data_IF_242236486383
#
_entry.id   IF_242236486383
#
_cell.length_a   1.000
_cell.length_b   1.000
_cell.length_c   1.000
_cell.angle_alpha   90.00
_cell.angle_beta   90.00
_cell.angle_gamma   90.00
#
_symmetry.space_group_name_H-M   'P 1'
#
loop_
_entity.id
_entity.type
_entity.pdbx_description
1 polymer ?
#
# COMPACT_ATOMS: atom_id res chain seq x y z
N UNK A 1 3.27 -8.56 -3.70
CA UNK A 1 1.66 -8.67 -4.32
C UNK A 1 2.02 -7.49 -5.34
N UNK A 2 1.76 -8.04 -6.79
CA UNK A 2 1.66 -6.61 -7.96
C UNK A 2 1.03 -5.98 -7.73
N UNK A 3 1.23 -4.55 -8.43
CA UNK A 3 0.45 -3.42 -8.19
C UNK A 3 0.76 -2.70 -9.52
N UNK A 4 -0.71 -2.34 -9.43
CA UNK A 4 -1.40 -1.66 -11.06
C UNK A 4 -1.56 -0.51 -11.13
N UNK A 5 -1.74 0.42 -12.45
CA UNK A 5 -1.90 1.93 -12.36
C UNK A 5 -3.41 1.96 -11.50
N UNK A 6 -3.29 2.54 -11.08
CA UNK A 6 -4.80 2.91 -10.17
C UNK A 6 -5.00 2.58 -9.14
N UNK A 7 -4.37 1.59 -8.73
CA UNK A 7 -4.88 0.43 -7.68
C UNK A 7 -4.71 1.18 -6.13
N UNK A 8 -5.25 0.95 -5.16
CA UNK A 8 -5.31 1.59 -4.21
C UNK A 8 -5.03 0.42 -2.84
N UNK A 9 -3.92 0.64 -2.02
CA UNK A 9 -3.73 0.17 -0.79
C UNK A 9 -4.07 0.48 0.72
N UNK A 10 -4.41 -0.12 1.68
CA UNK A 10 -4.44 -0.10 2.50
C UNK A 10 -3.43 -0.31 4.05
N UNK A 11 -2.90 0.53 4.45
CA UNK A 11 -1.70 0.23 5.62
C UNK A 11 -2.71 1.38 6.94
N UNK A 12 -3.00 0.39 7.49
CA UNK A 12 -3.41 0.75 8.71
C UNK A 12 -4.37 1.63 8.99
N UNK A 13 -5.13 2.97 8.92
CA UNK A 13 -5.81 3.75 8.84
C UNK A 13 -5.69 4.70 7.21
N UNK A 14 -4.40 4.48 6.78
CA UNK A 14 -4.85 5.11 5.64
C UNK A 14 -4.59 4.44 4.14
N UNK A 15 -5.10 5.07 3.20
CA UNK A 15 -5.09 5.08 2.01
C UNK A 15 -3.36 5.55 0.85
N UNK A 16 -3.32 4.22 0.03
CA UNK A 16 -1.96 4.31 -0.63
C UNK A 16 -2.27 4.06 -1.81
N UNK A 17 -2.63 5.13 -3.00
CA UNK A 17 -2.47 4.91 -4.24
C UNK A 17 -1.70 5.25 -5.09
N UNK A 18 -1.73 4.16 -5.90
CA UNK A 18 -0.68 3.79 -7.12
C UNK A 18 -1.06 4.64 -8.35
N UNK A 19 -0.12 5.63 -8.82
CA UNK A 19 -0.33 6.30 -10.21
C UNK A 19 0.98 6.30 -11.32
N UNK A 20 0.73 5.69 -12.09
CA UNK A 20 1.92 5.93 -13.24
C UNK A 20 1.95 7.51 -13.62
N UNK A 21 3.12 7.91 -13.08
CA UNK A 21 3.50 9.22 -13.56
C UNK A 21 3.57 9.11 -15.05
N UNK A 22 2.34 10.19 -15.96
CA UNK A 22 3.32 10.68 -17.17
C UNK A 22 4.33 10.56 -17.44
N UNK A 23 4.88 9.83 -18.45
CA UNK A 23 6.31 9.12 -18.80
C UNK A 23 7.13 10.76 -19.51
N UNK A 24 7.46 11.21 -18.41
CA UNK A 24 8.48 12.32 -18.64
C UNK A 24 9.88 11.59 -18.76
N UNK A 25 10.64 11.11 -19.80
CA UNK A 25 11.83 10.62 -19.95
C UNK A 25 13.20 10.72 -19.16
N UNK A 26 13.03 11.82 -18.60
CA UNK A 26 14.08 11.80 -17.60
C UNK A 26 13.98 11.36 -15.77
N UNK A 27 12.28 11.21 -15.91
CA UNK A 27 11.72 11.02 -14.19
C UNK A 27 11.45 9.36 -14.58
N UNK A 28 12.37 8.67 -13.80
CA UNK A 28 12.43 7.00 -13.88
C UNK A 28 11.11 6.35 -14.24
N UNK A 29 10.90 5.29 -14.39
CA UNK A 29 9.23 4.83 -15.01
C UNK A 29 8.48 4.23 -14.31
N UNK A 30 8.32 4.57 -12.29
CA UNK A 30 8.53 3.72 -11.89
C UNK A 30 6.71 4.55 -10.85
N UNK A 31 6.95 5.59 -11.22
CA UNK A 31 4.98 6.40 -11.04
C UNK A 31 5.41 6.85 -9.74
N UNK A 32 4.41 7.32 -9.50
CA UNK A 32 4.11 7.81 -7.72
C UNK A 32 3.11 7.33 -6.94
N UNK A 33 3.23 7.50 -5.19
CA UNK A 33 2.19 7.11 -4.67
C UNK A 33 0.98 8.65 -4.22
N UNK A 34 0.16 8.43 -4.26
CA UNK A 34 -0.46 9.03 -3.49
C UNK A 34 -1.29 8.72 -2.21
N UNK A 35 -0.73 9.56 -1.74
CA UNK A 35 -0.78 8.95 0.39
C UNK A 35 -2.13 9.56 0.73
N UNK A 36 -3.07 9.20 1.36
CA UNK A 36 -4.08 9.96 1.63
C UNK A 36 -4.08 9.52 2.95
N UNK A 37 -3.82 10.58 4.29
CA UNK A 37 -3.63 10.44 5.61
C UNK A 37 -5.33 10.94 6.15
N UNK A 38 -5.84 10.53 7.10
CA UNK A 38 -6.88 10.71 7.87
C UNK A 38 -6.40 11.75 9.54
N UNK A 39 -6.60 13.05 9.99
CA UNK A 39 -8.29 13.03 9.19
C UNK A 39 -8.09 14.27 8.30
N UNK A 40 -7.03 14.93 7.84
CA UNK A 40 -6.99 16.20 7.58
C UNK A 40 -6.87 15.95 5.50
N UNK A 41 -7.07 15.25 5.68
CA UNK A 41 -7.53 14.56 3.96
C UNK A 41 -6.44 15.24 2.85
N UNK A 42 -5.64 15.58 3.53
CA UNK A 42 -3.73 15.98 3.12
C UNK A 42 -3.64 14.92 1.70
N UNK A 43 -3.09 15.12 0.90
CA UNK A 43 -2.54 14.25 -0.18
C UNK A 43 -1.36 14.47 -0.05
N UNK A 44 -0.50 13.14 0.22
CA UNK A 44 1.25 13.19 -0.16
C UNK A 44 1.63 12.72 -1.07
N UNK A 45 2.33 13.53 -2.11
CA UNK A 45 2.55 12.64 -3.29
C UNK A 45 4.15 12.14 -2.98
N UNK A 46 4.41 11.26 -3.23
CA UNK A 46 5.42 10.72 -2.84
C UNK A 46 6.05 9.96 -4.65
N UNK A 47 7.31 9.87 -4.91
CA UNK A 47 8.11 9.43 -5.74
C UNK A 47 8.51 8.48 -6.03
N UNK A 48 7.55 7.39 -6.56
CA UNK A 48 8.35 5.84 -6.32
C UNK A 48 9.89 5.59 -7.12
N UNK A 49 10.64 5.84 -6.46
CA UNK A 49 12.08 5.30 -7.33
C UNK A 49 12.67 4.23 -7.03
N UNK A 50 13.71 3.59 -7.58
CA UNK A 50 14.64 1.94 -7.70
C UNK A 50 14.57 2.16 -6.68
N UNK A 51 15.06 2.65 -5.50
CA UNK A 51 15.06 2.48 -3.84
C UNK A 51 13.99 1.74 -3.29
N UNK A 52 12.60 1.92 -4.26
CA UNK A 52 11.12 1.73 -3.54
C UNK A 52 10.79 2.67 -2.42
N UNK A 53 9.76 2.71 -1.87
CA UNK A 53 9.22 3.36 -0.63
C UNK A 53 8.98 2.34 0.72
N UNK A 54 9.52 2.58 1.98
CA UNK A 54 9.28 2.01 3.11
C UNK A 54 8.11 3.51 4.07
N UNK A 55 7.00 2.20 4.17
CA UNK A 55 6.12 2.72 5.16
C UNK A 55 6.49 2.31 6.37
N UNK A 56 6.36 2.80 7.21
CA UNK A 56 5.93 2.52 8.67
C UNK A 56 5.72 3.74 9.95
N UNK A 57 5.61 3.17 11.13
CA UNK A 57 5.07 4.39 12.06
C UNK A 57 6.00 4.73 12.53
N UNK A 58 7.06 3.85 12.43
CA UNK A 58 8.87 4.67 12.92
C UNK A 58 9.77 4.57 12.26
N UNK A 59 9.96 3.84 11.26
CA UNK A 59 10.89 3.30 10.65
C UNK A 59 10.45 3.77 8.46
N UNK A 60 11.02 4.44 8.19
CA UNK A 60 10.69 4.51 6.69
C UNK A 60 10.99 5.76 6.03
N UNK A 61 10.83 6.04 4.90
CA UNK A 61 10.54 7.44 3.98
C UNK A 61 9.30 7.77 4.09
N UNK A 62 8.50 7.25 4.28
CA UNK A 62 7.46 7.45 4.54
C UNK A 62 6.41 7.12 6.47
N UNK A 63 6.46 8.03 7.20
CA UNK A 63 6.21 7.49 8.78
C UNK A 63 4.69 8.26 9.19
N UNK A 64 4.18 7.17 9.36
CA UNK A 64 2.59 7.32 10.05
C UNK A 64 2.52 7.27 11.43
N UNK A 65 3.54 8.53 11.74
CA UNK A 65 3.58 8.13 13.28
C UNK A 65 2.48 7.97 14.47
N UNK A 66 1.17 8.92 13.79
CA UNK A 66 -0.04 8.96 14.66
C UNK A 66 -0.77 7.81 14.53
N UNK A 67 -0.87 6.49 13.36
CA UNK A 67 -1.48 5.29 13.41
C UNK A 67 -0.81 4.38 13.84
N UNK A 68 -1.50 4.11 15.11
CA UNK A 68 -1.44 2.94 16.27
C UNK A 68 -2.11 1.43 15.41
N UNK A 69 -2.72 1.41 14.34
CA UNK A 69 -2.74 0.58 13.37
C UNK A 69 -1.73 -0.04 12.55
N UNK A 70 -0.60 1.25 12.25
CA UNK A 70 1.01 0.78 11.77
C UNK A 70 1.87 0.50 12.28
N UNK A 71 2.81 -1.08 11.81
CA UNK A 71 4.27 -1.39 12.80
C UNK A 71 5.01 -0.34 12.60
N UNK A 72 5.89 -0.54 13.36
CA UNK A 72 7.08 0.84 13.27
C UNK A 72 7.80 0.82 11.65
N UNK A 73 8.44 -0.98 11.40
CA UNK A 73 8.57 -0.73 9.45
C UNK A 73 7.11 -1.81 9.17
N UNK A 74 6.33 -1.14 8.22
CA UNK A 74 4.88 -1.79 8.07
C UNK A 74 5.04 -2.77 6.84
N UNK A 75 5.25 -1.78 5.76
CA UNK A 75 5.35 -2.78 4.33
C UNK A 75 6.59 -1.74 3.82
N UNK A 76 6.82 -2.12 2.62
CA UNK A 76 7.30 -1.99 1.33
C UNK A 76 6.76 -1.93 -0.12
N UNK A 77 7.10 -0.52 -1.08
CA UNK A 77 6.52 -0.47 -2.13
C UNK A 77 7.67 -0.33 -2.65
N UNK A 78 8.00 -1.67 -3.42
CA UNK A 78 9.19 -1.54 -4.60
C UNK A 78 8.79 -1.69 -5.90
N UNK A 79 9.32 -1.49 -6.67
CA UNK A 79 9.76 -1.42 -8.11
C UNK A 79 10.82 -2.61 -8.71
N UNK A 80 10.71 -3.51 -9.79
CA UNK A 80 11.83 -4.13 -10.33
C UNK A 80 11.73 -3.92 -11.99
N UNK A 81 11.76 -4.89 -12.81
CA UNK A 81 11.46 -5.23 -14.68
C UNK A 81 10.46 -5.81 -14.26
N UNK A 82 9.28 -6.33 -13.66
CA UNK A 82 8.63 -6.50 -14.07
C UNK A 82 7.07 -5.81 -13.31
N UNK A 83 7.16 -4.37 -12.73
CA UNK A 83 6.32 -3.34 -12.52
C UNK A 83 6.85 -3.33 -11.12
N UNK A 84 5.91 -2.77 -10.58
CA UNK A 84 5.51 -2.29 -8.83
C UNK A 84 5.16 -3.27 -8.23
N UNK A 85 5.67 -3.64 -7.32
CA UNK A 85 5.07 -4.39 -5.88
C UNK A 85 5.16 -3.70 -4.89
N UNK A 86 3.96 -4.57 -3.59
CA UNK A 86 3.90 -4.21 -2.33
C UNK A 86 4.62 -5.27 -1.81
N UNK A 87 5.36 -5.53 -0.42
CA UNK A 87 5.67 -6.28 0.28
C UNK A 87 5.21 -6.05 1.68
N UNK A 88 4.65 -6.90 2.52
CA UNK A 88 4.33 -6.58 4.00
C UNK A 88 5.47 -7.33 4.65
N UNK A 89 6.23 -6.53 5.62
CA UNK A 89 7.22 -6.46 6.76
C UNK A 89 6.87 -7.41 7.59
N UNK A 90 5.53 -8.06 7.56
CA UNK A 90 5.39 -8.50 9.44
C UNK A 90 4.41 -8.26 9.59
N UNK A 91 3.84 -7.10 9.11
CA UNK A 91 2.79 -6.11 9.86
C UNK A 91 1.94 -7.03 11.07
N UNK A 92 1.58 -6.17 12.24
CA UNK A 92 0.66 -6.52 12.98
C UNK A 92 -0.59 -6.99 12.75
N UNK A 93 -1.42 -5.94 11.72
CA UNK A 93 -2.58 -5.50 10.94
C UNK A 93 -2.47 -5.84 9.03
N UNK A 94 -1.45 -6.37 9.05
CA UNK A 94 -1.63 -6.75 7.48
C UNK A 94 -1.59 -4.86 6.60
N UNK A 95 -1.48 -5.69 5.49
CA UNK A 95 -1.43 -4.85 4.27
C UNK A 95 -2.38 -5.07 3.12
N UNK A 96 -3.23 -4.31 2.59
CA UNK A 96 -4.75 -4.68 2.15
C UNK A 96 -4.49 -4.11 0.54
N UNK A 97 -5.10 -5.12 -0.70
CA UNK A 97 -5.19 -4.23 -1.77
C UNK A 97 -6.52 -4.27 -2.10
N UNK A 98 -7.15 -2.97 -2.37
CA UNK A 98 -8.48 -2.20 -2.34
C UNK A 98 -8.73 -3.44 -3.84
N UNK A 99 -10.00 -4.48 -3.57
CA UNK A 99 -10.91 -4.57 -4.66
C UNK A 99 -11.73 -3.93 -5.59
N UNK A 100 -11.47 -4.03 -6.97
CA UNK A 100 -12.03 -3.14 -7.51
C UNK A 100 -13.43 -3.51 -7.94
N UNK A 101 -13.56 -4.74 -8.51
CA UNK A 101 -14.68 -5.54 -9.04
C UNK A 101 -14.64 -6.92 -8.45
N UNK A 102 -15.56 -7.69 -8.50
CA UNK A 102 -15.70 -9.23 -8.08
C UNK A 102 -14.66 -9.85 -7.91
N UNK A 103 -13.72 -10.26 -6.62
CA UNK A 103 -12.72 -11.29 -6.97
C UNK A 103 -13.28 -12.35 -6.21
N UNK A 104 -12.60 -13.66 -6.50
CA UNK A 104 -12.87 -14.84 -5.98
C UNK A 104 -11.71 -14.79 -4.75
N UNK A 105 -12.20 -15.36 -3.38
CA UNK A 105 -11.36 -15.16 -2.32
C UNK A 105 -11.30 -16.94 -1.74
N UNK A 106 -9.70 -17.20 -2.11
CA UNK A 106 -9.87 -18.58 -1.34
C UNK A 106 -9.73 -18.61 -0.07
N UNK A 107 -10.20 -19.97 0.37
CA UNK A 107 -9.77 -20.24 2.07
C UNK A 107 -8.18 -19.61 3.12
N UNK A 108 -8.75 -19.13 3.86
CA UNK A 108 -7.33 -18.69 4.40
C UNK A 108 -7.41 -17.58 4.13
N UNK A 109 -7.61 -17.43 3.31
CA UNK A 109 -7.56 -15.36 3.23
C UNK A 109 -7.60 -14.49 4.32
N UNK A 110 -7.24 -13.05 4.18
CA UNK A 110 -7.96 -12.39 4.99
C UNK A 110 -8.51 -11.12 3.64
N UNK A 111 -9.62 -10.84 4.39
CA UNK A 111 -10.09 -9.60 3.79
C UNK A 111 -10.32 -8.29 4.82
N UNK A 112 -10.38 -7.58 4.43
CA UNK A 112 -10.48 -6.36 4.96
C UNK A 112 -11.85 -5.45 4.53
N UNK A 113 -12.65 -5.38 5.26
CA UNK A 113 -13.89 -4.31 5.11
C UNK A 113 -14.55 -3.63 5.99
N UNK A 114 -14.48 -2.24 5.44
CA UNK A 114 -14.49 -1.05 6.51
C UNK A 114 -13.31 -1.09 7.46
N UNK A 115 -13.30 -1.22 8.84
CA UNK A 115 -12.13 -1.48 9.42
C UNK A 115 -12.22 -3.19 10.10
N UNK A 116 -12.84 -3.98 9.71
CA UNK A 116 -13.35 -5.05 10.32
C UNK A 116 -12.07 -5.97 9.58
N UNK A 117 -11.47 -7.15 10.12
CA UNK A 117 -10.72 -7.88 9.13
C UNK A 117 -11.54 -9.48 8.98
N UNK A 118 -11.57 -9.99 8.14
CA UNK A 118 -12.38 -11.60 8.46
C UNK A 118 -11.26 -12.12 7.53
N UNK A 119 -11.46 -13.60 7.95
CA UNK A 119 -10.56 -15.01 7.45
C UNK A 119 -11.53 -15.98 7.10
N UNK A 120 -11.23 -16.32 5.73
CA UNK A 120 -12.11 -17.35 5.50
C UNK A 120 -11.92 -19.02 5.87
N UNK A 121 -12.95 -19.30 6.45
CA UNK A 121 -12.02 -20.37 7.00
C UNK A 121 -13.02 -21.45 6.70
N UNK A 122 -12.81 -22.80 6.42
CA UNK A 122 -13.80 -23.91 6.25
C UNK A 122 -14.53 -24.12 7.37
N UNK A 123 -15.74 -24.80 7.17
CA UNK A 123 -16.99 -24.73 7.83
C UNK A 123 -16.16 -25.98 9.09
#
# INVERSE_FOLDING_TARGET
MRVHDGDQLRVGQSLVAYELAPSDPQSGRHGRLLLHVPPDGAVTVVPLGEAGVLIGRELGDVTLDGDTFVSSSHCRIGCDRDGVYVEDLGSSNGTYLRLRSGASVELGQSLLVGQTQFVLRPR
#
